data_IF_238578173023
#
_entry.id   IF_238578173023
#
_cell.length_a   1.000
_cell.length_b   1.000
_cell.length_c   1.000
_cell.angle_alpha   90.00
_cell.angle_beta   90.00
_cell.angle_gamma   90.00
#
_symmetry.space_group_name_H-M   'P 1'
#
loop_
_entity.id
_entity.type
_entity.pdbx_description
1 polymer ?
#
# COMPACT_ATOMS: atom_id res chain seq x y z
N UNK A 1 9.42 -15.83 -10.28
CA UNK A 1 10.03 -14.52 -9.41
C UNK A 1 9.32 -13.49 -9.63
N UNK A 2 9.66 -13.49 -10.90
CA UNK A 2 8.65 -12.19 -11.82
C UNK A 2 7.27 -11.94 -11.32
N UNK A 3 6.17 -13.60 -11.54
CA UNK A 3 5.14 -12.97 -11.28
C UNK A 3 4.59 -13.36 -9.68
N UNK A 4 5.45 -13.64 -8.79
CA UNK A 4 5.29 -13.56 -7.10
C UNK A 4 5.16 -11.89 -6.98
N UNK A 5 6.36 -11.19 -7.57
CA UNK A 5 6.74 -9.66 -7.16
C UNK A 5 5.39 -9.22 -7.92
N UNK A 6 4.39 -9.53 -8.72
CA UNK A 6 3.73 -8.85 -9.57
C UNK A 6 2.56 -8.65 -8.49
N UNK A 7 2.22 -10.03 -7.81
CA UNK A 7 0.97 -10.20 -7.15
C UNK A 7 1.53 -9.28 -5.95
N UNK A 8 2.56 -9.63 -5.17
CA UNK A 8 3.06 -9.09 -4.31
C UNK A 8 2.38 -7.84 -4.24
N UNK A 9 3.15 -7.09 -5.25
CA UNK A 9 3.15 -5.49 -5.77
C UNK A 9 1.33 -5.11 -5.88
N UNK A 10 0.38 -5.71 -6.20
CA UNK A 10 -0.88 -5.65 -6.31
C UNK A 10 -1.48 -5.66 -5.46
N UNK A 11 -1.55 -6.63 -4.47
CA UNK A 11 -1.58 -6.94 -3.52
C UNK A 11 -1.51 -5.85 -2.22
N UNK A 12 -0.21 -5.63 -2.30
CA UNK A 12 0.23 -4.03 -1.36
C UNK A 12 -0.39 -2.89 -1.76
N UNK A 13 -0.81 -2.94 -2.89
CA UNK A 13 -1.28 -1.56 -3.64
C UNK A 13 -2.94 -1.27 -3.34
N UNK A 14 -3.50 -2.61 -3.39
CA UNK A 14 -4.81 -2.37 -3.41
C UNK A 14 -5.22 -2.77 -1.47
N UNK A 15 -4.70 -3.18 -0.72
CA UNK A 15 -4.29 -3.39 0.62
C UNK A 15 -4.46 -1.31 1.42
N UNK A 16 -3.12 -0.85 0.11
CA UNK A 16 -3.20 0.24 0.62
C UNK A 16 -4.18 1.35 0.53
N UNK A 17 -4.99 0.96 -0.61
CA UNK A 17 -5.88 1.73 -0.96
C UNK A 17 -7.03 1.84 -0.10
N UNK A 18 -7.16 0.48 0.02
CA UNK A 18 -8.68 0.00 1.31
C UNK A 18 -8.32 0.85 2.49
N UNK A 19 -7.21 0.88 2.97
CA UNK A 19 -7.13 1.42 4.07
C UNK A 19 -7.13 3.09 4.34
N UNK A 20 -6.85 3.47 2.73
CA UNK A 20 -7.11 4.89 2.73
C UNK A 20 -8.25 5.32 2.47
N UNK A 21 -9.13 4.27 2.05
CA UNK A 21 -10.68 4.59 2.00
C UNK A 21 -11.55 4.12 3.38
N UNK A 22 -11.07 3.04 4.32
CA UNK A 22 -11.25 3.16 5.54
C UNK A 22 -11.19 4.50 6.14
N UNK A 23 -10.03 4.83 6.24
CA UNK A 23 -9.38 6.06 6.87
C UNK A 23 -10.41 7.43 6.33
N UNK A 24 -11.01 7.95 5.04
CA UNK A 24 -11.55 8.70 4.51
C UNK A 24 -13.04 8.37 5.21
N UNK A 25 -13.90 7.15 4.84
CA UNK A 25 -14.78 6.97 5.88
C UNK A 25 -14.75 7.18 7.47
N UNK A 26 -14.10 6.69 7.87
CA UNK A 26 -13.86 7.16 9.14
C UNK A 26 -13.76 8.86 9.70
N UNK A 27 -13.60 9.45 8.55
CA UNK A 27 -13.46 10.73 8.39
C UNK A 27 -15.05 11.49 8.85
N UNK A 28 -15.95 11.20 7.63
CA UNK A 28 -17.44 10.99 7.99
C UNK A 28 -18.28 10.87 8.78
N UNK A 29 -17.72 9.46 9.39
CA UNK A 29 -18.14 9.37 10.30
C UNK A 29 -18.27 10.04 11.75
N UNK A 30 -17.59 10.84 11.93
CA UNK A 30 -17.40 11.42 12.88
C UNK A 30 -16.81 11.56 14.30
N UNK A 31 -16.25 10.03 14.18
CA UNK A 31 -15.36 9.25 15.68
C UNK A 31 -13.90 9.98 15.04
N UNK A 32 -13.82 10.87 14.96
CA UNK A 32 -12.47 11.74 14.79
C UNK A 32 -11.69 12.66 15.12
N UNK A 33 -13.00 13.22 16.28
CA UNK A 33 -12.32 14.29 17.09
C UNK A 33 -11.56 13.62 18.19
N UNK A 34 -11.70 11.88 18.62
CA UNK A 34 -11.39 12.06 20.37
C UNK A 34 -10.46 10.74 20.23
N UNK A 35 -10.38 9.74 18.79
CA UNK A 35 -9.79 8.65 19.52
C UNK A 35 -8.56 8.26 18.36
N UNK A 36 -7.33 8.22 17.98
CA UNK A 36 -5.79 8.08 17.27
C UNK A 36 -6.66 6.62 16.38
N UNK A 37 -7.44 6.77 15.83
CA UNK A 37 -7.54 5.51 15.03
C UNK A 37 -7.69 5.69 13.43
N UNK A 38 -7.44 7.27 13.52
CA UNK A 38 -6.81 7.99 12.25
C UNK A 38 -5.56 7.80 11.75
N UNK A 39 -5.04 7.89 12.71
CA UNK A 39 -3.38 7.54 12.74
C UNK A 39 -3.19 6.39 11.92
N UNK A 40 -4.25 5.58 12.55
CA UNK A 40 -3.28 3.73 12.14
C UNK A 40 -4.29 3.75 10.80
N UNK A 41 -5.03 3.94 10.36
CA UNK A 41 -5.38 3.59 9.06
C UNK A 41 -4.53 4.71 7.70
N UNK A 42 -4.02 5.61 8.30
CA UNK A 42 -3.34 6.09 7.06
C UNK A 42 -1.69 5.96 7.48
N UNK A 43 -1.22 5.60 8.38
CA UNK A 43 0.00 5.14 8.57
C UNK A 43 -0.10 3.91 8.45
N UNK A 44 -0.40 3.24 8.47
CA UNK A 44 -0.52 1.44 7.82
C UNK A 44 -0.73 1.71 6.13
N UNK A 45 -1.60 2.68 6.22
CA UNK A 45 -2.12 2.98 3.99
C UNK A 45 -0.36 3.51 3.20
N UNK A 46 0.10 4.35 3.85
CA UNK A 46 1.16 4.95 3.79
C UNK A 46 2.45 3.47 3.19
N UNK A 47 2.64 3.09 4.57
CA UNK A 47 3.76 2.28 4.38
C UNK A 47 2.91 0.63 3.44
N UNK A 48 2.30 0.49 3.24
CA UNK A 48 1.43 -0.41 2.11
C UNK A 48 1.70 0.05 0.86
N UNK A 49 1.11 1.59 0.53
CA UNK A 49 2.03 2.00 -0.63
C UNK A 49 3.12 2.02 -1.03
N UNK A 50 4.04 2.69 -0.11
CA UNK A 50 5.47 2.93 -0.33
C UNK A 50 5.96 1.05 -0.62
N UNK A 51 5.29 0.07 -0.38
CA UNK A 51 6.24 -1.29 -0.30
C UNK A 51 5.31 -1.35 -1.83
N UNK A 52 4.75 -1.13 -2.26
CA UNK A 52 3.98 -1.70 -3.06
C UNK A 52 4.83 -0.85 -4.60
N UNK A 53 4.86 -0.06 -4.26
CA UNK A 53 5.82 0.99 -5.16
C UNK A 53 7.28 0.52 -5.10
N UNK A 54 8.41 0.08 -3.85
CA UNK A 54 9.44 -0.48 -4.11
C UNK A 54 9.40 -1.91 -4.73
N UNK A 55 8.22 -3.09 -4.71
CA UNK A 55 8.29 -3.38 -5.39
C UNK A 55 7.55 -3.91 -6.91
N UNK A 56 6.82 -2.98 -7.21
CA UNK A 56 7.11 -2.64 -8.92
C UNK A 56 8.60 -2.18 -9.12
N UNK A 57 9.45 -1.20 -8.31
CA UNK A 57 11.02 -1.21 -9.03
C UNK A 57 11.43 -2.28 -9.00
N UNK A 58 11.58 -2.94 -7.46
CA UNK A 58 11.97 -4.61 -7.64
C UNK A 58 11.92 -5.73 -8.54
N UNK A 59 11.16 -5.13 -9.28
CA UNK A 59 10.66 -6.23 -10.17
C UNK A 59 10.87 -5.83 -11.56
N UNK A 60 11.04 -4.31 -11.94
CA UNK A 60 11.63 -3.70 -13.07
C UNK A 60 13.38 -3.85 -13.00
N UNK A 61 14.04 -3.81 -11.63
CA UNK A 61 15.50 -4.23 -11.80
C UNK A 61 15.36 -5.84 -11.82
N UNK A 62 14.76 -6.83 -11.05
CA UNK A 62 14.60 -8.32 -12.20
C UNK A 62 14.52 -8.56 -13.17
N UNK A 63 13.51 -7.23 -13.98
CA UNK A 63 13.58 -8.00 -15.44
C UNK A 63 14.32 -7.27 -16.27
N UNK A 64 15.72 -6.16 -15.83
CA UNK A 64 16.90 -5.68 -16.00
C UNK A 64 18.26 -7.00 -15.85
N UNK A 65 18.25 -7.15 -14.78
CA UNK A 65 19.12 -7.98 -14.32
C UNK A 65 19.17 -9.18 -15.49
N UNK A 66 18.31 -9.59 -15.69
CA UNK A 66 17.92 -10.77 -16.66
C UNK A 66 18.03 -10.85 -18.02
N UNK A 67 18.11 -9.67 -18.73
CA UNK A 67 18.56 -9.94 -19.60
C UNK A 67 20.14 -9.63 -20.44
N UNK A 68 21.27 -9.53 -19.66
CA UNK A 68 22.42 -10.14 -20.10
C UNK A 68 22.76 -11.78 -20.14
#
# INVERSE_FOLDING_TARGET
>A
MKTILKILAMLSGAVGAIMMILGIIAIFNNRILFEHYWSNYFYAAQVFIVAGIFLILARHECGICNKE
#
